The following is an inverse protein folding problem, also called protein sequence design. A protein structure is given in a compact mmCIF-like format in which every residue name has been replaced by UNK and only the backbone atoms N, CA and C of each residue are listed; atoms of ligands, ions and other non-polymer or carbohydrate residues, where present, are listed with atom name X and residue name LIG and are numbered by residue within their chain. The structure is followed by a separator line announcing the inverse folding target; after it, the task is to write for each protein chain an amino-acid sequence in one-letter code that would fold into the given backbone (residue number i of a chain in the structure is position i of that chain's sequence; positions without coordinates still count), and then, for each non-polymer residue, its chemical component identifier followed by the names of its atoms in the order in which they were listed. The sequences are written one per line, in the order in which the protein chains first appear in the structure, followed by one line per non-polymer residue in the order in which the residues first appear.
data_IF_338765604609
#
_entry.id   IF_338765604609
#
_cell.length_a   1.000
_cell.length_b   1.000
_cell.length_c   1.000
_cell.angle_alpha   90.00
_cell.angle_beta   90.00
_cell.angle_gamma   90.00
#
_symmetry.space_group_name_H-M   'P 1'
#
loop_
_entity.id
_entity.type
_entity.pdbx_description
1 polymer ?
#
# COMPACT_ATOMS: atom_id res chain seq x y z
N UNK A 1 3.19 6.32 10.18
CA UNK A 1 4.01 5.89 8.52
C UNK A 1 3.30 7.82 8.29
N UNK A 2 2.06 8.28 8.13
CA UNK A 2 1.60 9.64 7.67
C UNK A 2 2.12 10.65 8.77
N UNK A 3 2.21 10.93 9.70
CA UNK A 3 3.40 11.49 10.73
C UNK A 3 4.94 11.72 10.20
N UNK A 4 5.77 10.46 10.08
CA UNK A 4 6.82 10.51 9.47
C UNK A 4 7.06 11.51 8.16
N UNK A 5 5.60 10.90 7.23
CA UNK A 5 5.78 11.53 6.22
C UNK A 5 5.54 13.27 6.30
N UNK A 6 4.74 13.69 6.90
CA UNK A 6 4.43 15.36 7.45
C UNK A 6 5.25 15.50 7.98
N UNK A 7 6.46 14.89 8.87
CA UNK A 7 7.49 15.66 9.39
C UNK A 7 8.52 16.19 8.05
N UNK A 8 8.18 15.03 7.16
CA UNK A 8 9.59 15.16 6.07
C UNK A 8 8.93 15.45 4.43
N UNK A 9 7.29 16.80 4.49
CA UNK A 9 7.12 17.18 3.45
C UNK A 9 8.04 17.94 2.84
N UNK A 10 8.65 18.67 3.17
CA UNK A 10 9.97 19.74 2.84
C UNK A 10 10.79 18.97 2.55
N UNK A 11 11.30 17.95 2.41
CA UNK A 11 12.15 17.27 1.76
C UNK A 11 12.12 16.80 0.66
N UNK A 12 13.06 17.62 -0.45
CA UNK A 12 12.99 17.51 -2.15
C UNK A 12 13.04 16.11 -2.58
N UNK A 13 13.28 15.27 -1.25
CA UNK A 13 13.01 13.88 -2.58
C UNK A 13 11.74 13.54 -1.77
N UNK A 14 11.64 13.11 -0.50
CA UNK A 14 10.51 12.52 -0.24
C UNK A 14 9.16 13.35 -0.78
N UNK A 15 9.14 14.80 -0.79
CA UNK A 15 7.98 15.39 -1.23
C UNK A 15 7.47 15.08 -2.82
N UNK A 16 8.18 14.13 -3.18
CA UNK A 16 7.63 13.86 -4.70
C UNK A 16 6.62 12.94 -4.95
N UNK A 17 6.96 12.41 -3.18
CA UNK A 17 5.89 10.61 -3.22
C UNK A 17 4.49 11.73 -1.87
N UNK A 18 4.45 12.72 -1.49
CA UNK A 18 3.63 13.24 -0.30
C UNK A 18 2.49 13.62 -0.91
N UNK A 19 1.39 12.85 -0.89
CA UNK A 19 -0.18 12.94 -1.45
C UNK A 19 -1.19 12.62 -0.24
N UNK A 20 -0.84 13.64 0.35
CA UNK A 20 -2.44 13.64 1.73
C UNK A 20 -3.02 13.23 1.45
N UNK A 21 -3.59 13.85 0.64
CA UNK A 21 -5.13 13.72 0.26
C UNK A 21 -5.42 12.47 -0.47
N UNK A 22 -5.07 11.81 -1.42
CA UNK A 22 -5.20 10.94 -2.13
C UNK A 22 -4.79 9.82 -1.43
N UNK A 23 -3.96 9.72 -0.31
CA UNK A 23 -3.02 7.99 0.09
C UNK A 23 -3.61 8.86 1.61
N UNK A 24 -3.76 9.27 2.31
CA UNK A 24 -3.44 9.02 4.14
C UNK A 24 -5.05 8.44 4.38
N UNK A 25 -4.63 7.54 5.34
CA UNK A 25 -5.87 6.31 5.45
C UNK A 25 -5.84 6.52 7.05
N UNK A 26 -5.66 7.29 7.86
CA UNK A 26 -5.60 7.51 9.62
C UNK A 26 -6.86 7.41 9.60
N UNK A 27 -7.13 8.56 9.06
CA UNK A 27 -9.03 9.52 9.03
C UNK A 27 -10.36 7.91 8.39
N UNK A 28 -9.67 7.50 7.67
CA UNK A 28 -10.72 6.24 7.14
C UNK A 28 -10.65 5.04 8.30
N UNK A 29 -9.63 4.65 8.70
CA UNK A 29 -9.03 3.76 9.62
C UNK A 29 -9.79 4.47 11.25
N UNK A 30 -9.84 5.34 11.54
CA UNK A 30 -10.58 5.82 12.47
C UNK A 30 -12.41 5.89 12.29
N UNK A 31 -12.84 5.78 11.14
CA UNK A 31 -13.97 5.49 10.68
C UNK A 31 -14.60 4.24 10.46
N UNK A 32 -13.31 3.36 10.25
CA UNK A 32 -13.91 2.20 10.46
C UNK A 32 -13.99 1.49 11.85
N UNK A 33 -12.92 2.07 12.54
CA UNK A 33 -12.54 1.28 13.90
C UNK A 33 -13.88 2.09 14.76
N UNK A 34 -14.52 2.97 14.37
CA UNK A 34 -15.86 3.61 15.15
C UNK A 34 -16.97 2.31 14.85
N UNK A 35 -16.93 2.29 13.19
CA UNK A 35 -17.94 1.48 12.86
C UNK A 35 -18.31 -0.11 13.57
N UNK A 36 -16.57 -0.81 13.64
CA UNK A 36 -16.91 -1.80 14.16
C UNK A 36 -17.02 -2.09 15.95
N UNK A 37 -16.35 -1.65 16.75
CA UNK A 37 -16.81 -1.23 17.74
C UNK A 37 -17.74 0.03 18.64
N UNK A 38 -18.08 0.90 17.86
CA UNK A 38 -18.92 1.70 18.26
C UNK A 38 -17.90 3.30 18.65
N UNK A 39 -18.93 4.54 19.32
CA UNK A 39 -18.20 6.02 19.67
C UNK A 39 -16.96 5.34 20.90
N UNK A 40 -17.23 4.78 21.08
CA UNK A 40 -16.07 4.40 22.72
C UNK A 40 -14.86 3.23 22.05
N UNK A 41 -14.88 3.09 20.74
CA UNK A 41 -13.95 2.63 20.31
C UNK A 41 -12.42 2.53 20.15
N UNK A 42 -11.74 3.81 20.94
CA UNK A 42 -10.73 4.00 21.36
C UNK A 42 -10.50 3.24 22.43
N UNK A 43 -11.54 2.86 23.36
CA UNK A 43 -11.48 2.24 24.87
C UNK A 43 -10.97 0.63 24.58
N UNK A 44 -11.29 -0.14 23.37
CA UNK A 44 -11.40 -1.21 22.76
C UNK A 44 -9.96 -1.44 22.15
N UNK A 45 -9.00 -0.37 22.07
CA UNK A 45 -8.03 -0.77 21.22
C UNK A 45 -7.05 -1.48 22.05
N UNK A 46 -6.60 -2.99 21.38
CA UNK A 46 -5.35 -3.24 22.16
C UNK A 46 -4.50 -3.20 22.55
N UNK A 47 -3.57 -3.58 23.29
CA UNK A 47 -1.89 -2.51 23.44
C UNK A 47 -0.96 -3.63 22.31
N UNK A 48 -0.62 -2.49 21.65
CA UNK A 48 0.48 -2.64 20.36
C UNK A 48 1.50 -4.03 20.42
N UNK A 49 1.01 -4.50 19.68
CA UNK A 49 1.69 -6.42 19.85
C UNK A 49 3.21 -6.16 19.38
N UNK A 50 3.67 -7.05 19.89
CA UNK A 50 5.15 -7.04 19.31
C UNK A 50 5.59 -6.77 17.78
N UNK A 51 5.13 -7.32 16.48
CA UNK A 51 5.00 -7.14 15.36
C UNK A 51 4.50 -5.84 15.03
N UNK A 52 3.45 -5.32 15.28
CA UNK A 52 3.16 -3.76 15.15
C UNK A 52 4.26 -2.70 15.70
N UNK A 53 4.78 -3.13 17.44
CA UNK A 53 5.98 -2.49 17.46
C UNK A 53 7.22 -2.19 16.75
N UNK A 54 7.17 -3.19 16.02
CA UNK A 54 8.69 -3.69 15.30
C UNK A 54 8.30 -2.89 13.95
N UNK A 55 7.35 -2.35 13.08
CA UNK A 55 6.98 -1.94 12.30
C UNK A 55 7.11 -0.30 12.82
N UNK A 56 6.36 0.06 13.82
CA UNK A 56 6.24 1.54 14.24
C UNK A 56 8.01 2.08 14.74
N UNK A 57 8.65 1.27 15.06
CA UNK A 57 10.23 1.38 15.58
C UNK A 57 11.02 1.52 14.06
N UNK A 58 10.79 0.66 12.71
CA UNK A 58 11.34 1.11 11.41
C UNK A 58 11.16 2.23 10.96
N UNK A 59 9.69 2.54 11.13
CA UNK A 59 9.25 3.87 10.42
C UNK A 59 9.97 4.97 11.01
N UNK A 60 9.94 4.91 12.70
CA UNK A 60 10.55 5.94 13.49
C UNK A 60 12.30 6.09 13.54
N UNK A 61 12.53 4.83 13.13
CA UNK A 61 14.29 4.80 12.58
C UNK A 61 14.46 6.03 11.33
N UNK A 62 13.66 5.12 10.39
CA UNK A 62 13.76 5.93 9.33
C UNK A 62 13.51 7.63 8.89
N UNK A 63 12.63 7.98 9.84
CA UNK A 63 12.21 9.35 10.54
C UNK A 63 13.09 10.08 10.88
N UNK A 64 13.70 9.76 11.79
CA UNK A 64 15.40 10.23 12.69
C UNK A 64 16.40 10.26 12.33
N UNK A 65 16.62 9.27 11.00
CA UNK A 65 17.79 8.75 10.98
C UNK A 65 18.05 10.46 9.63
N UNK A 66 19.45 10.85 9.32
CA UNK A 66 20.00 11.33 8.46
C UNK A 66 19.36 10.77 7.31
N UNK A 67 18.91 9.80 6.81
CA UNK A 67 18.54 9.33 5.40
C UNK A 67 17.14 9.31 5.68
N UNK A 68 16.83 10.42 5.69
CA UNK A 68 14.58 9.89 5.60
C UNK A 68 14.40 9.38 4.40
N UNK A 69 14.85 9.46 3.60
CA UNK A 69 14.74 9.06 2.09
C UNK A 69 14.15 7.71 2.04
N UNK A 70 14.98 7.04 3.34
CA UNK A 70 14.38 5.45 3.22
C UNK A 70 12.53 5.18 3.77
N UNK A 71 12.14 6.06 4.25
CA UNK A 71 10.53 6.51 4.01
C UNK A 71 9.87 6.13 2.71
N UNK A 72 10.69 6.39 1.66
CA UNK A 72 10.45 6.26 0.33
C UNK A 72 9.24 4.41 -0.13
N UNK A 73 10.35 3.47 0.68
CA UNK A 73 10.42 2.41 0.98
C UNK A 73 9.11 1.94 1.35
N UNK A 74 8.45 2.95 2.83
CA UNK A 74 7.41 2.69 3.47
C UNK A 74 5.96 2.71 2.44
N UNK A 75 6.16 3.70 2.25
CA UNK A 75 5.34 4.66 1.36
C UNK A 75 4.91 3.58 0.16
N UNK A 76 6.05 3.68 -0.55
CA UNK A 76 5.80 2.08 -1.86
C UNK A 76 4.74 1.03 -1.37
N UNK A 77 5.26 0.44 -0.20
CA UNK A 77 4.70 -0.93 -0.07
C UNK A 77 3.72 -1.22 0.56
N UNK A 78 3.30 0.22 1.10
CA UNK A 78 1.80 0.39 1.71
C UNK A 78 0.83 0.71 0.84
N UNK A 79 0.85 1.93 0.39
CA UNK A 79 0.00 2.85 -0.73
C UNK A 79 -0.06 2.11 -1.78
N UNK A 80 0.92 1.97 -2.84
CA UNK A 80 0.63 0.63 -4.00
C UNK A 80 0.06 -0.48 -3.50
N UNK A 81 0.70 -1.00 -2.93
CA UNK A 81 -0.48 -2.47 -2.06
C UNK A 81 -2.04 -1.85 -1.90
N UNK A 82 -2.09 -1.09 -1.09
CA UNK A 82 -3.48 -0.68 -0.75
C UNK A 82 -4.43 -0.53 -1.87
N UNK A 83 -3.85 0.14 -2.60
CA UNK A 83 -4.09 1.01 -4.52
C UNK A 83 -4.35 -0.77 -5.30
N UNK A 84 -3.71 -1.63 -5.10
CA UNK A 84 -3.69 -2.87 -5.95
C UNK A 84 -4.53 -3.86 -5.66
N UNK A 85 -4.75 -3.91 -4.47
CA UNK A 85 -6.05 -5.35 -3.83
C UNK A 85 -7.28 -4.17 -2.82
N UNK A 86 -7.42 -2.97 -2.68
CA UNK A 86 -8.24 -2.98 -1.25
C UNK A 86 -9.28 -3.36 -1.96
N UNK A 87 -9.82 -2.54 -3.51
CA UNK A 87 -10.85 -2.89 -3.55
C UNK A 87 -11.97 -4.32 -3.58
N UNK A 88 -10.89 -5.07 -3.34
CA UNK A 88 -11.40 -6.64 -3.82
C UNK A 88 -11.65 -6.94 -1.84
N UNK A 89 -11.15 -6.20 -1.24
CA UNK A 89 -11.15 -6.93 0.10
C UNK A 89 -12.14 -5.76 0.58
N UNK A 90 -12.35 -4.86 0.14
CA UNK A 90 -13.28 -4.31 0.70
C UNK A 90 -14.65 -4.86 0.08
N UNK A 91 -14.84 -5.70 -1.11
CA UNK A 91 -15.99 -6.33 -1.71
C UNK A 91 -15.74 -7.75 -0.66
N UNK A 92 -15.20 -7.97 -0.15
CA UNK A 92 -15.10 -9.36 0.41
C UNK A 92 -15.59 -8.92 1.97
N UNK A 93 -14.89 -8.06 2.40
CA UNK A 93 -15.32 -7.59 3.69
C UNK A 93 -16.99 -7.66 3.99
N UNK A 94 -17.77 -6.63 3.28
CA UNK A 94 -18.87 -6.46 2.89
C UNK A 94 -19.93 -7.97 2.53
N UNK A 95 -19.57 -8.78 1.72
CA UNK A 95 -20.08 -9.78 1.34
C UNK A 95 -20.10 -10.73 2.57
N UNK A 96 -18.92 -11.07 3.25
CA UNK A 96 -18.40 -12.09 3.89
C UNK A 96 -18.99 -11.50 5.42
N UNK A 97 -19.54 -10.25 5.68
CA UNK A 97 -19.72 -10.11 7.08
C UNK A 97 -21.22 -9.20 7.13
N UNK A 98 -21.83 -9.55 6.37
CA UNK A 98 -22.99 -8.32 6.42
C UNK A 98 -22.85 -6.93 6.27
N UNK A 99 -21.90 -6.11 6.10
CA UNK A 99 -21.68 -5.02 6.14
C UNK A 99 -22.57 -4.42 5.00
N UNK A 100 -23.02 -3.35 5.35
CA UNK A 100 -23.57 -2.50 4.75
C UNK A 100 -22.54 -2.03 3.37
N UNK A 101 -23.23 -1.55 2.13
CA UNK A 101 -22.32 -1.14 0.71
C UNK A 101 -21.28 -0.30 1.14
N UNK A 102 -21.74 0.99 2.16
CA UNK A 102 -20.45 2.08 2.24
C UNK A 102 -19.95 2.17 3.70
N UNK A 103 -20.49 1.11 4.92
CA UNK A 103 -19.44 1.32 5.59
C UNK A 103 -18.54 0.22 5.99
N UNK A 104 -17.97 0.85 7.18
CA UNK A 104 -17.02 -0.24 7.61
C UNK A 104 -15.73 -0.84 6.51
N UNK A 105 -15.50 -0.27 5.50
CA UNK A 105 -14.48 -0.12 4.46
C UNK A 105 -13.66 0.76 4.06
N UNK A 106 -14.14 2.41 4.86
CA UNK A 106 -13.38 3.48 4.52
C UNK A 106 -12.20 3.44 4.13
N UNK A 107 -11.28 2.58 5.24
CA UNK A 107 -9.89 2.31 4.57
C UNK A 107 -9.44 1.89 2.86
N UNK A 108 -10.18 0.61 2.41
CA UNK A 108 -9.84 0.91 1.12
C UNK A 108 -10.79 1.75 0.18
N UNK A 109 -11.13 2.88 0.53
CA UNK A 109 -11.75 4.03 -0.39
C UNK A 109 -11.12 4.74 -0.70
N UNK A 110 -10.29 5.38 -1.75
CA UNK A 110 -9.51 6.39 -1.78
C UNK A 110 -10.74 7.41 -3.18
N UNK A 111 -11.29 8.06 -2.02
CA UNK A 111 -12.25 9.04 -2.89
C UNK A 111 -11.58 9.96 -3.85
N UNK A 112 -10.41 10.81 -3.57
CA UNK A 112 -9.52 11.17 -3.67
C UNK A 112 -8.51 10.82 -4.91
N UNK A 113 -8.96 9.61 -5.55
CA UNK A 113 -7.83 8.89 -6.66
C UNK A 113 -9.09 8.56 -7.67
N UNK A 114 -9.35 9.16 -8.95
CA UNK A 114 -10.11 9.17 -9.41
C UNK A 114 -10.00 7.57 -10.29
N UNK A 115 -8.76 7.12 -10.54
CA UNK A 115 -8.76 5.78 -11.17
C UNK A 115 -7.13 5.41 -10.50
N UNK A 116 -7.42 4.63 -10.10
CA UNK A 116 -6.03 3.78 -9.17
C UNK A 116 -5.01 3.12 -10.43
N UNK A 117 -5.33 3.05 -11.55
CA UNK A 117 -4.32 2.75 -11.81
C UNK A 117 -3.07 3.44 -12.88
N UNK A 118 -4.15 4.90 -13.14
CA UNK A 118 -2.95 5.95 -13.50
C UNK A 118 -2.93 6.90 -12.29
N UNK A 119 -2.71 6.67 -11.50
CA UNK A 119 -2.52 7.25 -9.85
C UNK A 119 -1.09 6.52 -9.55
N UNK A 120 -1.29 4.77 -10.00
CA UNK A 120 -0.27 3.96 -9.57
C UNK A 120 0.89 4.53 -10.21
N UNK A 121 0.59 4.87 -11.98
CA UNK A 121 1.38 5.27 -12.71
C UNK A 121 1.88 6.10 -12.89
N UNK A 122 1.54 7.44 -11.93
CA UNK A 122 2.01 8.54 -11.67
C UNK A 122 2.88 8.59 -10.61
N UNK A 123 2.53 7.13 -9.41
CA UNK A 123 3.46 7.25 -8.31
C UNK A 123 4.56 7.23 -9.14
N UNK A 124 4.78 5.70 -9.57
CA UNK A 124 5.92 5.01 -10.01
C UNK A 124 7.09 6.12 -10.83
N UNK A 125 6.13 7.33 -11.83
CA UNK A 125 7.29 8.03 -12.62
C UNK A 125 7.63 9.01 -11.40
N UNK A 126 7.01 8.89 -10.50
CA UNK A 126 7.61 10.21 -9.35
C UNK A 126 8.54 9.26 -8.61
N UNK A 127 7.98 8.28 -8.11
CA UNK A 127 9.47 7.25 -7.68
C UNK A 127 10.77 7.71 -8.26
N UNK A 128 10.31 7.22 -9.94
CA UNK A 128 11.56 7.66 -10.93
C UNK A 128 12.61 8.42 -10.37
N UNK A 129 12.24 9.84 -10.32
CA UNK A 129 12.24 11.16 -9.64
C UNK A 129 13.19 11.04 -8.63
N UNK A 130 13.12 10.31 -7.86
CA UNK A 130 13.82 10.50 -6.79
C UNK A 130 15.78 10.55 -7.00
N UNK A 131 16.10 11.53 -6.34
CA UNK A 131 17.54 11.57 -7.12
C UNK A 131 18.49 11.29 -5.64
N UNK A 132 18.92 10.17 -5.48
CA UNK A 132 20.03 9.34 -4.67
C UNK A 132 21.18 9.13 -5.10
N UNK A 133 22.13 8.79 -4.38
CA UNK A 133 23.45 8.04 -4.39
C UNK A 133 22.92 6.22 -4.96
N UNK A 134 23.70 6.05 -5.35
CA UNK A 134 23.44 4.33 -5.66
C UNK A 134 23.01 3.38 -4.18
N UNK A 135 24.23 3.66 -3.53
CA UNK A 135 24.32 3.28 -1.79
C UNK A 135 22.87 3.48 -1.33
N UNK A 136 22.30 4.77 -1.22
CA UNK A 136 20.83 4.78 -0.83
C UNK A 136 19.71 4.55 -1.44
N UNK A 137 20.09 4.21 -2.72
CA UNK A 137 19.34 3.90 -3.35
C UNK A 137 18.78 1.93 -3.05
N UNK A 138 20.35 1.00 -3.05
CA UNK A 138 20.38 0.04 -2.41
C UNK A 138 19.45 -0.17 -1.08
N UNK A 139 19.57 1.11 -0.14
CA UNK A 139 19.34 0.69 1.20
C UNK A 139 17.91 1.13 0.57
N UNK A 140 17.35 1.87 0.26
CA UNK A 140 15.43 1.98 -0.10
C UNK A 140 15.34 0.66 -0.23
N UNK A 141 15.60 -0.02 -1.74
CA UNK A 141 15.25 -1.32 -1.96
C UNK A 141 15.44 -2.27 -0.97
N UNK A 142 16.54 -2.57 -0.06
CA UNK A 142 16.25 -3.74 1.78
C UNK A 142 15.20 -3.30 2.18
N UNK A 143 15.28 -1.85 2.42
CA UNK A 143 14.07 -1.03 3.68
C UNK A 143 12.96 -1.79 2.72
N UNK A 144 12.58 -1.66 1.47
CA UNK A 144 11.07 -2.05 0.91
C UNK A 144 11.15 -3.58 1.38
N UNK A 145 12.52 -4.39 1.02
CA UNK A 145 12.03 -5.58 1.40
C UNK A 145 11.74 -6.32 3.25
N UNK A 146 12.25 -5.73 3.58
CA UNK A 146 12.56 -5.62 5.15
C UNK A 146 11.01 -5.21 5.89
N UNK A 147 10.22 -4.13 4.73
CA UNK A 147 8.50 -3.46 5.21
C UNK A 147 8.19 -4.58 4.62
N UNK A 148 7.96 -4.91 3.67
CA UNK A 148 7.29 -6.12 2.79
C UNK A 148 7.01 -7.77 3.57
N UNK A 149 8.35 -7.56 4.45
CA UNK A 149 8.42 -8.72 5.57
C UNK A 149 7.50 -8.73 6.39
N UNK A 150 7.91 -7.16 6.73
CA UNK A 150 7.30 -6.63 8.58
C UNK A 150 5.73 -6.64 8.16
N UNK A 151 4.88 -6.37 6.95
CA UNK A 151 3.78 -6.61 6.79
C UNK A 151 3.45 -8.09 7.10
N UNK A 152 3.87 -9.23 6.30
CA UNK A 152 3.84 -10.57 6.68
C UNK A 152 3.79 -11.06 7.89
N UNK A 153 4.76 -10.52 9.06
CA UNK A 153 4.86 -10.82 10.62
C UNK A 153 3.69 -10.24 10.77
N UNK A 154 2.95 -9.28 10.91
CA UNK A 154 1.86 -8.43 10.96
C UNK A 154 0.23 -9.55 11.11
N UNK A 155 0.52 -10.23 9.81
CA UNK A 155 -0.79 -11.12 9.29
C UNK A 155 -0.14 -12.80 9.97
N UNK A 156 0.91 -12.95 10.37
CA UNK A 156 1.42 -14.11 11.05
C UNK A 156 0.99 -13.85 12.51
N UNK A 157 1.63 -12.65 12.86
CA UNK A 157 1.00 -12.47 14.69
C UNK A 157 -0.52 -12.39 15.00
N UNK A 158 -1.31 -11.78 14.12
CA UNK A 158 -2.70 -11.90 13.73
C UNK A 158 -3.55 -13.49 13.68
N UNK A 159 -2.81 -14.27 12.89
CA UNK A 159 -3.17 -15.19 12.43
C UNK A 159 -3.19 -16.59 13.77
N UNK A 160 -1.73 -15.78 14.73
CA UNK A 160 -1.34 -16.85 15.80
C UNK A 160 -2.51 -16.57 16.86
N UNK A 161 -2.90 -15.17 17.23
CA UNK A 161 -3.64 -14.51 17.70
C UNK A 161 -5.32 -15.43 17.82
N UNK A 162 -5.34 -15.66 16.27
CA UNK A 162 -7.01 -16.05 16.13
C UNK A 162 -7.11 -17.82 16.21
N UNK A 163 -5.93 -18.24 17.06
CA UNK A 163 -6.06 -20.17 17.14
C UNK A 163 -7.45 -20.30 18.26
N UNK A 164 -8.41 -20.65 17.53
CA UNK A 164 -9.51 -21.39 17.67
C UNK A 164 -11.29 -20.74 17.11
N UNK A 165 -10.52 -20.02 15.54
CA UNK A 165 -11.39 -19.48 14.53
C UNK A 165 -10.75 -19.28 13.19
N UNK A 166 -9.21 -20.03 13.45
CA UNK A 166 -8.95 -19.81 12.11
C UNK A 166 -8.97 -20.96 11.37
N UNK A 167 -9.46 -20.66 9.87
CA UNK A 167 -10.05 -21.05 8.82
C UNK A 167 -8.88 -22.17 8.63
N UNK A 168 -9.07 -23.39 8.05
CA UNK A 168 -7.65 -25.12 7.90
C UNK A 168 -7.51 -24.32 6.48
N UNK A 169 -6.09 -24.85 6.65
CA UNK A 169 -5.33 -24.59 4.68
C UNK A 169 -6.37 -24.80 3.52
N UNK A 170 -6.88 -25.80 3.88
CA UNK A 170 -7.81 -26.61 2.76
C UNK A 170 -8.98 -25.32 2.80
N UNK A 171 -9.63 -24.97 3.68
CA UNK A 171 -10.94 -24.18 3.37
C UNK A 171 -9.96 -22.67 3.17
N UNK A 172 -8.92 -22.31 3.50
CA UNK A 172 -8.62 -21.08 2.55
C UNK A 172 -7.97 -20.83 1.28
N UNK A 173 -7.64 -22.03 0.85
CA UNK A 173 -7.28 -22.43 -0.46
C UNK A 173 -8.73 -22.55 -1.27
N UNK A 174 -10.01 -23.44 -0.66
CA UNK A 174 -11.05 -23.17 -1.51
C UNK A 174 -11.76 -22.02 -1.49
N UNK A 175 -11.17 -20.85 -0.59
CA UNK A 175 -11.94 -19.82 -0.63
C UNK A 175 -11.10 -18.76 -1.84
N UNK A 176 -9.73 -18.99 -1.44
CA UNK A 176 -8.68 -18.59 -2.66
C UNK A 176 -9.04 -18.91 -4.43
N UNK A 177 -9.00 -19.86 -4.25
CA UNK A 177 -10.16 -20.90 -5.54
C UNK A 177 -11.26 -19.60 -6.11
N UNK A 178 -12.52 -20.21 -5.13
CA UNK A 178 -13.23 -19.14 -5.44
C UNK A 178 -12.86 -17.66 -6.30
N UNK A 179 -12.41 -16.79 -6.13
CA UNK A 179 -11.80 -15.56 -6.18
C UNK A 179 -10.99 -15.61 -7.31
N UNK A 180 -10.31 -16.81 -8.10
CA UNK A 180 -9.97 -16.80 -9.84
C UNK A 180 -10.68 -16.28 -10.85
N UNK A 181 -11.99 -16.58 -10.74
CA UNK A 181 -13.25 -15.59 -11.80
C UNK A 181 -13.24 -14.35 -11.57
N UNK A 182 -13.29 -13.35 -10.69
CA UNK A 182 -13.21 -12.24 -10.03
C UNK A 182 -11.89 -11.78 -10.48
N UNK A 183 -10.52 -12.30 -9.89
CA UNK A 183 -9.62 -11.93 -10.38
C UNK A 183 -9.22 -11.49 -11.89
N UNK A 184 -9.55 -12.86 -12.87
CA UNK A 184 -9.23 -13.04 -13.96
C UNK A 184 -10.59 -11.96 -14.38
N UNK A 185 -11.49 -11.48 -14.21
CA UNK A 185 -12.40 -10.81 -14.72
C UNK A 185 -11.53 -9.22 -14.89
N UNK A 186 -11.29 -8.80 -13.29
CA UNK A 186 -10.44 -8.09 -13.04
C UNK A 186 -9.49 -7.29 -14.03
N UNK A 187 -8.40 -8.40 -14.20
CA UNK A 187 -7.39 -8.22 -14.93
C UNK A 187 -7.61 -8.12 -16.39
N UNK A 188 -8.81 -8.76 -16.50
CA UNK A 188 -9.89 -8.05 -18.24
C UNK A 188 -10.03 -7.35 -18.05
N UNK A 189 -10.67 -6.76 -17.58
CA UNK A 189 -10.76 -5.11 -17.50
C UNK A 189 -9.57 -4.17 -17.41
N UNK A 190 -8.62 -4.50 -16.40
CA UNK A 190 -7.35 -3.76 -16.59
C UNK A 190 -6.87 -3.88 -18.13
N UNK A 191 -6.42 -5.18 -18.50
CA UNK A 191 -5.68 -5.05 -19.69
C UNK A 191 -6.98 -4.23 -20.94
N UNK A 192 -7.70 -4.66 -20.70
CA UNK A 192 -8.82 -3.32 -21.57
C UNK A 192 -8.69 -2.05 -21.71
N UNK A 193 -8.43 -1.93 -20.43
CA UNK A 193 -8.17 -0.38 -20.25
C UNK A 193 -6.46 -0.18 -20.71
N UNK A 194 -5.51 -0.84 -20.69
CA UNK A 194 -4.19 -0.36 -20.95
C UNK A 194 -4.40 -0.07 -22.50
N UNK A 195 -4.96 -1.13 -23.09
CA UNK A 195 -5.16 -0.81 -24.75
C UNK A 195 -6.13 0.21 -25.30
N UNK A 196 -6.96 0.53 -24.31
CA UNK A 196 -7.50 1.84 -24.74
C UNK A 196 -6.55 2.91 -24.79
N UNK A 197 -6.30 3.32 -23.77
CA UNK A 197 -4.92 3.79 -23.17
C UNK A 197 -3.97 3.81 -24.29
N UNK A 198 -3.41 3.20 -25.02
CA UNK A 198 -2.25 2.76 -25.74
C UNK A 198 -3.01 3.09 -26.90
N UNK A 199 -4.54 3.45 -27.43
CA UNK A 199 -4.77 3.74 -28.40
C UNK A 199 -5.15 5.32 -28.56
N UNK A 200 -4.87 5.72 -27.66
CA UNK A 200 -4.56 7.50 -27.55
C UNK A 200 -3.50 7.62 -28.40
N UNK A 201 -3.87 9.19 -28.94
CA UNK A 201 -2.91 9.88 -29.65
C UNK A 201 -2.02 10.10 -28.63
N UNK A 202 -0.30 9.69 -28.90
CA UNK A 202 1.13 10.19 -27.82
C UNK A 202 0.80 11.70 -27.46
N UNK A 203 0.57 11.68 -26.41
CA UNK A 203 0.70 13.16 -25.81
C UNK A 203 2.24 13.62 -26.33
N UNK A 204 2.48 14.77 -26.27
CA UNK A 204 4.05 15.57 -26.17
C UNK A 204 4.58 15.27 -24.98
N UNK A 205 5.31 13.86 -24.85
CA UNK A 205 6.40 13.87 -23.63
C UNK A 205 8.05 13.83 -24.01
N UNK A 206 8.56 15.10 -23.62
CA UNK A 206 9.80 15.65 -23.93
C UNK A 206 10.87 14.36 -23.16
N UNK A 207 11.08 13.37 -24.67
CA UNK A 207 11.72 11.91 -23.72
C UNK A 207 13.18 12.37 -23.13
N UNK A 208 13.91 12.33 -21.97
CA UNK A 208 15.24 12.88 -21.71
C UNK A 208 16.15 11.18 -21.39
N UNK A 209 17.32 11.79 -22.53
CA UNK A 209 17.77 10.28 -22.96
C UNK A 209 18.95 9.73 -21.36
N UNK A 210 18.78 8.85 -21.18
CA UNK A 210 19.81 8.33 -20.44
C UNK A 210 19.12 6.91 -19.00
N UNK A 211 19.82 5.93 -18.59
CA UNK A 211 19.94 4.60 -17.87
C UNK A 211 21.15 4.42 -17.00
N UNK A 212 21.13 4.44 -15.72
CA UNK A 212 20.30 3.79 -14.84
C UNK A 212 20.34 3.90 -13.82
N UNK A 213 18.58 4.37 -13.01
CA UNK A 213 17.77 4.58 -11.97
C UNK A 213 16.64 4.65 -11.98
N UNK A 214 16.03 3.21 -12.76
CA UNK A 214 15.08 2.81 -12.33
C UNK A 214 14.84 2.30 -10.58
N UNK A 215 14.33 3.21 -9.58
CA UNK A 215 14.25 2.79 -8.52
C UNK A 215 12.88 1.98 -8.36
N UNK A 216 12.04 2.87 -9.32
CA UNK A 216 10.93 1.66 -9.35
C UNK A 216 10.62 -0.14 -9.92
N UNK A 217 11.95 -0.12 -10.56
CA UNK A 217 11.94 -1.64 -10.95
C UNK A 217 12.66 -2.41 -9.97
N UNK A 218 13.61 -1.65 -9.44
CA UNK A 218 14.39 -2.30 -8.28
C UNK A 218 13.58 -2.16 -7.01
N UNK A 219 12.44 -1.85 -6.95
CA UNK A 219 11.66 -2.08 -5.48
C UNK A 219 10.37 -3.11 -6.28
N UNK A 220 10.07 -3.28 -7.47
CA UNK A 220 9.18 -3.94 -8.41
C UNK A 220 10.08 -5.63 -8.15
N UNK A 221 11.07 -5.49 -8.52
CA UNK A 221 11.76 -6.87 -8.70
C UNK A 221 11.68 -7.18 -7.03
N UNK A 222 12.32 -6.49 -6.29
CA UNK A 222 12.64 -6.95 -4.77
C UNK A 222 11.36 -7.07 -4.03
N UNK A 223 10.14 -6.78 -4.03
CA UNK A 223 9.29 -7.11 -3.26
C UNK A 223 8.55 -8.50 -4.63
N UNK A 224 8.71 -8.50 -5.45
CA UNK A 224 8.16 -9.39 -6.41
C UNK A 224 6.44 -9.41 -7.01
N UNK A 225 6.36 -8.23 -7.03
CA UNK A 225 5.54 -6.75 -8.07
C UNK A 225 5.66 -6.72 -9.41
N UNK A 226 6.58 -7.39 -10.25
CA UNK A 226 7.10 -7.24 -11.40
C UNK A 226 6.15 -8.28 -12.45
#
# INVERSE_FOLDING_TARGET
MEKALDQHKDNPQLSLLYFPKELSRKEALEQDLEFFNGPDWREMLTPVTPAQQAYINAIERCASSPTPELLAAHSYVRYLGDLSGGQVLAKRLQKFNDIPEDQGIAFYLFDEVEDANTFKEMFRIRLNQIEVSEELQQQIVEEAKETFLRNIDLFREFDEDLEGTAMTEQEQAEHLAALEPERAKLAAEERARRQALRALPPQPISQPSWHPSALWNSLAHAVGLA
#
